data_IF_516165436252
#
_entry.id   IF_516165436252
#
_cell.length_a   1.000
_cell.length_b   1.000
_cell.length_c   1.000
_cell.angle_alpha   90.00
_cell.angle_beta   90.00
_cell.angle_gamma   90.00
#
_symmetry.space_group_name_H-M   'P 1'
#
loop_
_entity.id
_entity.type
_entity.pdbx_description
1 polymer ?
#
# COMPACT_ATOMS: atom_id res chain seq x y z
N UNK A 1 19.12 -34.45 -19.16
CA UNK A 1 18.25 -33.89 -18.45
C UNK A 1 18.29 -33.78 -16.68
N UNK A 2 19.19 -32.56 -16.95
CA UNK A 2 19.28 -32.17 -15.84
C UNK A 2 17.85 -32.34 -14.19
N UNK A 3 18.35 -33.31 -13.21
CA UNK A 3 17.50 -33.38 -11.92
C UNK A 3 17.32 -31.88 -11.42
N UNK A 4 18.13 -31.10 -11.18
CA UNK A 4 18.34 -29.64 -10.79
C UNK A 4 17.00 -28.62 -11.80
N UNK A 5 17.49 -28.79 -12.44
CA UNK A 5 16.73 -27.85 -13.62
C UNK A 5 15.35 -28.01 -13.77
N UNK A 6 14.74 -29.75 -13.55
CA UNK A 6 13.58 -30.10 -13.35
C UNK A 6 12.96 -29.81 -11.89
N UNK A 7 13.89 -29.54 -10.90
CA UNK A 7 13.73 -29.01 -9.43
C UNK A 7 12.89 -27.64 -9.68
N UNK A 8 14.16 -26.56 -10.35
CA UNK A 8 13.96 -25.29 -10.18
C UNK A 8 12.88 -25.26 -10.87
N UNK A 9 12.35 -25.59 -12.12
CA UNK A 9 11.03 -25.45 -13.09
C UNK A 9 9.82 -25.81 -12.24
N UNK A 10 9.74 -26.60 -11.36
CA UNK A 10 8.53 -27.05 -10.53
C UNK A 10 8.68 -26.06 -9.36
N UNK A 11 9.49 -25.44 -9.13
CA UNK A 11 9.33 -24.82 -7.68
C UNK A 11 8.70 -23.27 -8.16
N UNK A 12 9.28 -22.90 -9.63
CA UNK A 12 9.06 -21.95 -10.32
C UNK A 12 7.24 -22.22 -10.95
N UNK A 13 6.88 -23.09 -11.27
CA UNK A 13 5.62 -23.34 -11.08
C UNK A 13 4.57 -23.38 -9.98
N UNK A 14 4.68 -23.82 -9.16
CA UNK A 14 4.52 -23.49 -7.82
C UNK A 14 4.26 -22.52 -7.22
N UNK A 15 5.03 -21.26 -7.61
CA UNK A 15 5.46 -20.09 -7.19
C UNK A 15 4.13 -19.15 -8.18
N UNK A 16 4.44 -19.34 -9.42
CA UNK A 16 3.83 -18.22 -10.23
C UNK A 16 2.14 -18.95 -9.51
N UNK A 17 1.48 -19.94 -9.06
CA UNK A 17 0.75 -20.40 -8.92
C UNK A 17 -0.25 -19.63 -7.33
N UNK A 18 1.10 -19.24 -6.55
CA UNK A 18 0.64 -18.64 -5.59
C UNK A 18 0.37 -17.12 -6.12
N UNK A 19 1.33 -16.51 -6.75
CA UNK A 19 1.40 -15.05 -6.79
C UNK A 19 -0.19 -14.86 -7.76
N UNK A 20 -0.47 -15.98 -8.59
CA UNK A 20 -1.81 -15.51 -8.88
C UNK A 20 -2.80 -15.45 -7.75
N UNK A 21 -3.07 -16.41 -6.99
CA UNK A 21 -3.93 -16.53 -5.99
C UNK A 21 -3.64 -15.17 -5.39
N UNK A 22 -2.60 -14.87 -4.98
CA UNK A 22 -2.80 -13.58 -4.24
C UNK A 22 -3.36 -12.03 -5.19
N UNK A 23 -2.96 -12.27 -6.20
CA UNK A 23 -3.99 -11.18 -7.15
C UNK A 23 -5.09 -11.36 -7.02
N UNK A 24 -5.71 -12.82 -7.72
CA UNK A 24 -7.45 -12.80 -6.94
C UNK A 24 -7.85 -12.78 -5.98
N UNK A 25 -7.28 -12.90 -4.76
CA UNK A 25 -7.61 -12.31 -3.39
C UNK A 25 -7.50 -11.26 -3.06
N UNK A 26 -7.11 -10.31 -3.71
CA UNK A 26 -7.18 -9.13 -3.45
C UNK A 26 -8.25 -8.61 -4.23
N UNK A 27 -8.99 -8.77 -5.38
CA UNK A 27 -10.41 -8.44 -5.58
C UNK A 27 -11.76 -9.42 -4.20
N UNK A 28 -11.36 -10.39 -3.82
CA UNK A 28 -12.00 -10.43 -2.67
C UNK A 28 -12.06 -10.08 -1.27
N UNK A 29 -10.90 -9.43 -0.84
CA UNK A 29 -10.57 -8.96 0.09
C UNK A 29 -11.11 -7.42 0.06
N UNK A 30 -10.84 -6.73 -0.58
CA UNK A 30 -11.94 -5.30 -0.88
C UNK A 30 -13.31 -5.74 -0.46
N UNK A 31 -14.08 -6.83 -1.11
CA UNK A 31 -15.71 -6.93 -0.77
C UNK A 31 -15.84 -7.06 0.68
N UNK A 32 -14.77 -7.70 1.41
CA UNK A 32 -15.06 -8.08 2.68
C UNK A 32 -15.07 -7.27 4.29
N UNK A 33 -13.91 -6.55 3.59
CA UNK A 33 -13.94 -5.01 4.57
C UNK A 33 -15.23 -4.36 4.93
N UNK A 34 -15.74 -3.74 3.58
CA UNK A 34 -17.17 -3.57 3.15
C UNK A 34 -18.54 -3.71 4.22
N UNK A 35 -18.34 -5.47 4.00
CA UNK A 35 -19.89 -5.45 5.18
C UNK A 35 -19.39 -5.16 6.58
N UNK A 36 -17.82 -5.42 6.94
CA UNK A 36 -18.12 -5.18 8.50
C UNK A 36 -18.59 -3.68 8.65
N UNK A 37 -18.18 -2.77 7.98
CA UNK A 37 -18.08 -1.53 8.11
C UNK A 37 -19.61 -0.73 7.85
N UNK A 38 -20.68 -1.74 7.02
CA UNK A 38 -21.82 -1.46 6.99
C UNK A 38 -22.68 -1.85 7.91
N UNK A 39 -21.90 -2.91 9.10
CA UNK A 39 -23.08 -3.44 9.92
C UNK A 39 -22.82 -2.39 11.43
N UNK A 40 -22.07 -1.37 11.10
CA UNK A 40 -22.26 -0.35 12.19
C UNK A 40 -22.79 0.49 12.22
N UNK A 41 -24.17 0.59 11.21
CA UNK A 41 -24.99 2.02 11.94
C UNK A 41 -25.88 1.92 13.48
N UNK A 42 -25.75 2.76 14.03
CA UNK A 42 -26.74 3.02 15.10
C UNK A 42 -27.93 3.30 14.62
N UNK A 43 -28.55 2.38 15.01
CA UNK A 43 -30.27 2.57 15.10
C UNK A 43 -30.69 3.58 16.10
N UNK A 44 -30.98 5.01 15.37
CA UNK A 44 -31.92 5.76 15.94
C UNK A 44 -33.36 5.91 15.59
N UNK A 45 -34.30 5.57 16.03
CA UNK A 45 -35.69 5.98 16.02
C UNK A 45 -36.23 7.18 16.61
N UNK A 46 -36.05 8.68 16.01
CA UNK A 46 -37.02 9.33 16.20
C UNK A 46 -37.42 10.06 14.84
N UNK A 47 -39.36 9.78 15.10
CA UNK A 47 -40.28 10.53 14.33
C UNK A 47 -40.33 11.69 14.73
N UNK A 48 -39.83 12.67 14.08
CA UNK A 48 -40.11 14.29 14.04
C UNK A 48 -38.81 14.90 13.39
N UNK A 49 -39.08 14.80 12.42
CA UNK A 49 -38.03 16.48 12.14
C UNK A 49 -38.06 16.67 9.89
N UNK A 50 -38.71 18.04 9.86
CA UNK A 50 -39.59 18.29 8.78
C UNK A 50 -38.03 18.19 8.15
N UNK A 51 -37.92 18.25 6.52
CA UNK A 51 -36.56 19.10 6.18
C UNK A 51 -36.09 20.14 6.04
N UNK A 52 -35.42 20.96 6.65
CA UNK A 52 -34.79 21.91 6.69
C UNK A 52 -33.50 22.04 5.88
N UNK A 53 -33.55 22.64 4.79
CA UNK A 53 -32.01 23.05 3.82
C UNK A 53 -31.03 23.72 4.51
N UNK A 54 -29.92 23.02 5.29
CA UNK A 54 -29.07 24.05 5.34
C UNK A 54 -27.26 23.47 4.87
N UNK A 55 -27.15 23.22 3.50
CA UNK A 55 -26.31 23.49 3.22
C UNK A 55 -24.73 24.05 3.90
N UNK A 56 -24.59 23.19 5.15
CA UNK A 56 -23.03 23.64 5.70
C UNK A 56 -22.18 23.37 4.68
N UNK A 57 -21.59 24.30 4.00
CA UNK A 57 -20.10 24.10 2.96
C UNK A 57 -19.34 24.15 4.57
N UNK A 58 -18.83 22.62 4.74
CA UNK A 58 -17.19 22.72 5.69
C UNK A 58 -16.30 22.98 4.64
N UNK A 59 -15.78 24.36 4.84
CA UNK A 59 -14.58 23.84 4.23
C UNK A 59 -13.41 22.67 4.08
N UNK A 60 -13.23 21.96 2.97
CA UNK A 60 -12.24 20.83 3.02
C UNK A 60 -11.31 21.56 3.27
N UNK A 61 -10.50 21.58 4.54
CA UNK A 61 -8.86 22.10 4.90
C UNK A 61 -8.31 21.29 4.74
N UNK A 62 -7.72 21.02 3.59
CA UNK A 62 -6.49 20.56 3.10
C UNK A 62 -5.52 20.80 3.80
N UNK A 63 -4.93 19.41 4.46
CA UNK A 63 -3.80 19.40 5.10
C UNK A 63 -2.78 20.19 4.63
N UNK A 64 -2.68 21.19 5.39
CA UNK A 64 -1.43 22.46 4.94
C UNK A 64 0.22 21.45 5.09
N UNK A 65 0.26 20.78 4.44
CA UNK A 65 1.41 19.72 3.88
C UNK A 65 2.30 20.78 3.03
N UNK A 66 3.92 21.33 3.60
CA UNK A 66 4.40 21.99 2.52
C UNK A 66 4.19 21.69 1.45
N UNK A 67 4.09 22.07 0.05
CA UNK A 67 3.77 22.10 -1.03
C UNK A 67 5.60 21.54 -1.72
N UNK A 68 5.55 19.98 -2.21
CA UNK A 68 6.90 20.10 -3.10
C UNK A 68 6.78 20.79 -3.97
N UNK A 69 7.47 22.12 -3.29
CA UNK A 69 7.59 23.01 -4.73
C UNK A 69 8.65 22.37 -5.85
N UNK A 70 7.82 22.47 -7.01
CA UNK A 70 8.80 22.17 -8.02
C UNK A 70 10.37 22.35 -8.14
N UNK A 71 10.96 21.90 -7.50
CA UNK A 71 12.39 22.27 -6.95
C UNK A 71 12.77 20.45 -7.62
N UNK A 72 13.99 20.45 -8.21
CA UNK A 72 14.51 19.31 -8.90
C UNK A 72 14.52 18.24 -7.77
N UNK A 73 13.89 17.38 -7.25
CA UNK A 73 14.44 16.31 -6.65
C UNK A 73 15.75 16.08 -6.49
N UNK A 74 16.57 16.35 -5.49
CA UNK A 74 18.31 16.34 -5.51
C UNK A 74 18.19 14.67 -6.08
N UNK A 75 19.28 14.56 -6.42
CA UNK A 75 19.84 13.08 -6.72
C UNK A 75 20.18 12.09 -5.56
N UNK A 76 19.86 12.60 -3.92
CA UNK A 76 20.31 12.04 -3.21
C UNK A 76 19.45 11.99 -2.32
N UNK A 77 18.22 12.41 -2.53
CA UNK A 77 16.74 12.53 -1.84
C UNK A 77 15.65 11.50 -2.95
N UNK A 78 15.99 11.24 -3.21
CA UNK A 78 15.00 10.20 -4.43
C UNK A 78 14.06 9.57 -3.92
N UNK A 79 14.89 8.62 -2.65
CA UNK A 79 13.92 7.89 -1.56
C UNK A 79 12.68 8.25 -1.35
N UNK A 80 12.59 9.28 -0.55
CA UNK A 80 11.88 10.60 0.23
C UNK A 80 10.97 11.03 -0.66
N UNK A 81 10.94 10.86 -1.84
CA UNK A 81 9.59 11.62 -2.90
C UNK A 81 8.42 10.86 -2.22
N UNK A 82 7.73 12.11 -1.97
CA UNK A 82 6.23 12.26 -1.26
C UNK A 82 5.44 11.74 -2.76
N UNK A 83 4.45 10.43 -2.82
CA UNK A 83 3.45 10.44 -3.47
C UNK A 83 2.40 9.97 -2.67
N UNK A 84 0.80 10.38 -3.13
CA UNK A 84 -0.19 10.10 -2.65
C UNK A 84 -1.25 11.00 -3.07
N UNK A 85 -2.35 11.26 -2.26
CA UNK A 85 -3.64 12.11 -3.51
C UNK A 85 -3.35 13.32 -3.72
N UNK A 86 -2.85 13.59 -2.63
CA UNK A 86 -2.41 15.26 -2.75
C UNK A 86 -0.81 15.88 -3.75
N UNK A 87 0.02 14.43 -3.67
CA UNK A 87 1.53 14.58 -4.80
C UNK A 87 1.56 13.53 -5.86
N UNK A 88 1.13 14.29 -6.79
CA UNK A 88 1.31 13.20 -8.02
C UNK A 88 2.88 12.67 -7.96
N UNK A 89 2.82 11.64 -8.80
CA UNK A 89 4.15 11.36 -9.05
C UNK A 89 4.83 12.25 -10.32
N UNK A 90 5.96 12.16 -9.90
CA UNK A 90 6.89 13.31 -10.83
C UNK A 90 6.89 12.98 -12.27
N UNK A 91 6.90 13.92 -13.27
CA UNK A 91 6.54 13.86 -14.35
C UNK A 91 8.15 13.05 -15.10
N UNK A 92 9.02 13.40 -14.79
CA UNK A 92 10.27 12.55 -14.93
C UNK A 92 10.70 12.11 -14.23
N UNK A 93 10.05 10.89 -13.31
CA UNK A 93 10.24 9.68 -12.03
C UNK A 93 10.53 8.45 -13.38
N UNK A 94 11.29 8.15 -13.45
CA UNK A 94 11.93 6.64 -14.33
C UNK A 94 12.34 5.76 -12.90
N UNK A 95 11.74 4.71 -12.73
CA UNK A 95 12.52 3.54 -11.96
C UNK A 95 12.83 2.43 -12.84
N UNK A 96 14.57 2.12 -12.20
CA UNK A 96 15.05 1.25 -12.63
C UNK A 96 14.89 -0.26 -11.94
N UNK A 97 14.05 -1.07 -13.02
CA UNK A 97 13.37 -1.61 -12.28
C UNK A 97 14.65 -3.12 -12.68
N UNK A 98 14.58 -3.65 -11.75
CA UNK A 98 15.14 -5.05 -11.86
C UNK A 98 13.83 -6.42 -11.20
N UNK A 99 14.16 -7.53 -11.63
CA UNK A 99 12.87 -8.72 -11.29
C UNK A 99 13.59 -9.33 -10.38
N UNK A 100 12.62 -9.00 -9.38
CA UNK A 100 12.15 -10.20 -8.24
C UNK A 100 12.22 -11.74 -8.69
N UNK A 101 12.36 -12.74 -7.64
CA UNK A 101 12.48 -14.27 -7.67
C UNK A 101 10.88 -14.50 -7.86
N UNK A 102 10.17 -14.16 -7.68
CA UNK A 102 8.47 -14.57 -7.89
C UNK A 102 7.80 -14.02 -9.04
N UNK A 103 8.66 -12.91 -9.77
CA UNK A 103 8.46 -12.36 -11.05
C UNK A 103 7.52 -10.81 -10.99
N UNK A 104 7.81 -10.36 -9.81
CA UNK A 104 7.46 -8.79 -9.02
C UNK A 104 8.84 -7.99 -10.30
N UNK A 105 8.31 -6.76 -10.07
CA UNK A 105 10.06 -5.91 -10.02
C UNK A 105 10.14 -4.63 -8.80
N UNK A 106 11.30 -4.66 -8.56
CA UNK A 106 11.51 -3.36 -7.82
C UNK A 106 12.55 -2.51 -8.23
N UNK A 107 12.73 -0.98 -8.02
CA UNK A 107 13.75 0.11 -7.99
C UNK A 107 15.14 -1.03 -7.89
N UNK A 108 15.85 -0.94 -8.33
CA UNK A 108 17.39 -1.64 -8.36
C UNK A 108 18.19 -1.25 -7.01
N UNK A 109 17.86 -0.01 -6.51
CA UNK A 109 18.52 0.75 -5.46
C UNK A 109 18.03 0.07 -4.23
N UNK A 110 16.52 -0.65 -3.95
CA UNK A 110 16.08 -0.82 -2.32
C UNK A 110 15.72 -2.61 -2.99
N UNK A 111 16.54 -2.74 -4.16
CA UNK A 111 16.63 -4.24 -4.26
C UNK A 111 17.21 -5.34 -3.21
N UNK A 112 18.89 -5.03 -2.73
CA UNK A 112 19.47 -5.76 -1.58
C UNK A 112 18.66 -5.70 -0.20
N UNK A 113 18.29 -4.84 -0.13
CA UNK A 113 17.75 -4.43 0.98
C UNK A 113 16.16 -4.92 1.58
N UNK A 114 15.50 -5.40 0.24
CA UNK A 114 13.96 -5.96 0.00
C UNK A 114 14.86 -7.46 0.71
N UNK A 115 15.87 -7.92 -0.61
CA UNK A 115 16.04 -9.46 -0.44
C UNK A 115 16.56 -9.90 0.80
N UNK A 116 17.17 -8.93 1.08
CA UNK A 116 17.86 -9.08 3.09
C UNK A 116 16.84 -8.99 3.60
N UNK A 117 15.80 -8.18 4.03
CA UNK A 117 14.98 -7.97 4.71
C UNK A 117 14.05 -9.40 4.98
N UNK A 118 13.64 -10.06 3.81
CA UNK A 118 13.29 -10.87 3.10
C UNK A 118 13.98 -12.36 3.52
N UNK A 119 15.03 -12.43 3.71
CA UNK A 119 15.89 -13.41 3.95
C UNK A 119 15.86 -13.46 5.62
N UNK A 120 16.16 -12.54 6.00
CA UNK A 120 16.10 -12.91 7.49
C UNK A 120 14.69 -12.65 8.53
N UNK A 121 13.60 -12.00 7.80
CA UNK A 121 12.28 -12.44 8.26
C UNK A 121 11.98 -14.57 7.85
N UNK A 122 12.65 -14.37 6.56
CA UNK A 122 12.38 -16.05 6.93
C UNK A 122 13.40 -16.58 8.02
N UNK A 123 14.40 -16.66 8.23
CA UNK A 123 15.43 -16.90 8.91
C UNK A 123 14.93 -16.93 10.90
N UNK A 124 13.70 -15.44 10.71
CA UNK A 124 13.26 -15.74 12.21
C UNK A 124 11.83 -17.25 12.35
N UNK A 125 11.69 -17.31 11.38
CA UNK A 125 10.45 -18.29 11.15
C UNK A 125 9.70 -17.90 10.80
N UNK A 126 9.40 -16.76 9.98
CA UNK A 126 7.90 -16.51 9.51
C UNK A 126 8.34 -16.53 7.80
N UNK A 127 6.67 -16.51 7.13
CA UNK A 127 6.87 -17.00 5.70
C UNK A 127 6.51 -15.64 5.06
N UNK A 128 7.48 -14.63 4.76
CA UNK A 128 7.04 -13.49 3.66
C UNK A 128 6.86 -13.90 2.27
N UNK A 129 5.38 -13.66 1.53
CA UNK A 129 5.30 -13.36 0.56
C UNK A 129 5.01 -12.25 -0.27
N UNK A 130 6.06 -11.74 -0.93
CA UNK A 130 5.47 -10.72 -1.95
C UNK A 130 4.38 -10.62 -2.58
N UNK A 131 2.94 -10.55 -2.55
CA UNK A 131 1.89 -10.00 -3.65
C UNK A 131 2.04 -9.09 -4.24
N UNK A 132 2.34 -8.24 -4.18
CA UNK A 132 2.49 -6.97 -5.25
C UNK A 132 4.11 -5.65 -5.03
N UNK A 133 3.99 -5.39 -6.02
CA UNK A 133 5.55 -4.58 -5.95
C UNK A 133 5.30 -3.48 -7.40
N UNK A 134 6.34 -3.28 -7.97
CA UNK A 134 6.14 -2.30 -8.75
C UNK A 134 4.83 -2.51 -9.57
N UNK A 135 4.13 -1.10 -10.17
CA UNK A 135 3.17 -1.31 -11.00
C UNK A 135 2.67 0.20 -12.11
N UNK A 136 3.22 -0.78 -13.07
CA UNK A 136 2.42 0.43 -14.27
C UNK A 136 1.63 1.59 -14.07
N UNK A 137 1.53 2.20 -14.70
CA UNK A 137 0.35 3.38 -15.34
C UNK A 137 -1.36 2.48 -15.84
N UNK A 138 -1.07 1.62 -16.40
CA UNK A 138 -2.27 1.07 -16.72
C UNK A 138 -2.52 -0.43 -16.02
N UNK A 139 -1.63 -0.62 -14.85
CA UNK A 139 -2.20 -1.47 -14.14
C UNK A 139 -2.78 -1.13 -13.01
N UNK A 140 -2.42 0.16 -12.34
CA UNK A 140 -3.08 0.94 -11.62
C UNK A 140 -4.11 1.33 -11.67
N UNK A 141 -4.31 1.65 -12.96
CA UNK A 141 -5.82 2.23 -13.65
C UNK A 141 -6.76 1.01 -13.55
N UNK A 142 -6.31 -0.01 -13.88
CA UNK A 142 -7.26 -1.15 -13.88
C UNK A 142 -7.34 -1.71 -12.20
N UNK A 143 -6.64 -1.70 -11.43
CA UNK A 143 -6.95 -1.63 -10.18
C UNK A 143 -8.10 -0.61 -9.67
N UNK A 144 -7.88 0.69 -9.92
CA UNK A 144 -8.81 1.40 -9.76
C UNK A 144 -9.69 1.11 -10.05
N UNK A 145 -10.24 0.88 -11.20
CA UNK A 145 -11.05 0.94 -11.78
C UNK A 145 -11.62 -0.46 -11.96
N UNK A 146 -11.59 -1.25 -11.34
CA UNK A 146 -12.17 -2.65 -10.81
C UNK A 146 -12.88 -2.48 -9.07
N UNK A 147 -12.03 -1.23 -8.64
CA UNK A 147 -12.72 -0.95 -7.40
C UNK A 147 -13.91 -0.09 -7.05
N UNK A 148 -14.19 1.15 -8.22
CA UNK A 148 -15.04 2.05 -8.52
C UNK A 148 -15.74 0.65 -8.90
N UNK A 149 -15.79 0.05 -9.99
CA UNK A 149 -16.98 -0.74 -10.24
C UNK A 149 -17.58 -1.76 -9.74
N UNK A 150 -16.75 -2.23 -8.47
CA UNK A 150 -17.17 -2.95 -7.01
C UNK A 150 -17.51 -2.39 -6.25
N UNK A 151 -17.49 -0.79 -6.28
CA UNK A 151 -18.89 -0.10 -5.24
C UNK A 151 -19.90 0.21 -5.86
N UNK A 152 -19.93 0.50 -7.50
CA UNK A 152 -21.07 0.16 -8.06
C UNK A 152 -21.98 -0.25 -7.87
N UNK A 153 -21.37 -1.59 -8.13
CA UNK A 153 -22.20 -3.34 -7.92
C UNK A 153 -23.40 -3.54 -6.79
N UNK A 154 -22.02 -2.08 -5.78
CA UNK A 154 -22.86 -2.22 -4.36
C UNK A 154 -24.25 -1.14 -4.04
N UNK A 155 -23.99 -0.45 -5.33
CA UNK A 155 -25.63 0.70 -5.47
C UNK A 155 -24.67 1.68 -5.28
N UNK A 156 -23.70 2.31 -4.89
CA UNK A 156 -23.27 3.40 -4.63
C UNK A 156 -22.73 4.35 -5.96
N UNK A 157 -23.58 5.78 -5.88
CA UNK A 157 -23.33 6.51 -6.75
C UNK A 157 -21.89 6.70 -7.10
N UNK A 158 -21.53 6.87 -8.67
CA UNK A 158 -20.18 7.18 -8.82
C UNK A 158 -18.84 7.48 -8.14
N UNK A 159 -19.43 9.04 -8.03
CA UNK A 159 -18.77 9.82 -6.75
C UNK A 159 -18.51 9.34 -5.78
N UNK A 160 -19.49 8.77 -5.23
CA UNK A 160 -19.17 8.17 -4.01
C UNK A 160 -17.96 6.96 -4.26
N UNK A 161 -18.49 5.87 -4.87
CA UNK A 161 -17.63 5.03 -5.06
C UNK A 161 -16.40 5.31 -5.70
N UNK A 162 -16.01 6.44 -6.59
CA UNK A 162 -14.62 6.88 -6.74
C UNK A 162 -14.13 7.06 -4.98
N UNK A 163 -15.03 7.86 -4.80
CA UNK A 163 -13.98 8.24 -3.15
C UNK A 163 -13.82 7.12 -2.62
N UNK A 164 -14.61 6.30 -2.32
CA UNK A 164 -14.61 4.83 -1.54
C UNK A 164 -13.13 4.26 -2.44
N UNK A 165 -13.05 4.08 -3.20
CA UNK A 165 -11.97 3.30 -3.87
C UNK A 165 -10.68 4.04 -3.49
N UNK A 166 -10.90 5.47 -3.47
CA UNK A 166 -9.85 6.15 -3.65
C UNK A 166 -8.76 6.17 -1.90
N UNK A 167 -9.75 5.58 -1.38
CA UNK A 167 -9.47 5.27 0.48
C UNK A 167 -8.75 4.01 0.13
N UNK A 168 -8.86 3.11 -0.77
CA UNK A 168 -7.94 1.78 -0.49
C UNK A 168 -7.23 1.52 -1.55
N UNK A 169 -7.73 2.05 -2.79
CA UNK A 169 -6.37 2.00 -4.10
C UNK A 169 -6.10 3.48 -4.42
N UNK A 170 -4.99 3.82 -4.13
CA UNK A 170 -4.49 5.10 -4.80
C UNK A 170 -4.56 5.41 -5.95
N UNK A 171 -5.21 6.71 -6.57
CA UNK A 171 -5.63 6.80 -7.75
C UNK A 171 -4.47 6.76 -8.88
N UNK A 172 -4.58 6.48 -9.93
CA UNK A 172 -3.54 6.25 -10.60
C UNK A 172 -2.46 7.71 -11.00
N UNK A 173 -1.34 7.72 -11.49
CA UNK A 173 -0.29 8.64 -11.42
C UNK A 173 -0.52 9.35 -9.53
N UNK A 174 -0.71 8.44 -8.62
CA UNK A 174 -0.20 8.71 -7.54
C UNK A 174 -0.42 7.57 -6.40
N UNK A 175 0.42 6.26 -7.02
CA UNK A 175 0.31 5.02 -6.07
C UNK A 175 1.76 5.20 -5.63
N UNK A 176 2.52 4.59 -4.63
CA UNK A 176 4.26 4.24 -4.28
C UNK A 176 4.30 3.29 -5.25
N UNK A 177 3.47 2.20 -5.66
CA UNK A 177 4.15 1.40 -6.36
C UNK A 177 4.77 1.86 -8.09
N UNK A 178 3.72 2.67 -8.21
CA UNK A 178 4.76 3.22 -9.38
C UNK A 178 5.78 3.83 -10.00
N UNK A 179 6.24 4.21 -8.00
CA UNK A 179 7.40 4.66 -7.78
C UNK A 179 8.46 3.39 -8.07
N UNK A 180 8.45 2.28 -8.10
CA UNK A 180 9.02 0.71 -7.73
C UNK A 180 9.54 1.09 -6.14
N UNK A 181 9.67 1.85 -5.40
CA UNK A 181 9.61 1.72 -4.29
C UNK A 181 8.72 1.40 -2.76
N UNK A 182 7.42 0.59 -3.34
CA UNK A 182 7.10 0.13 -2.60
C UNK A 182 6.53 -1.78 -2.90
N UNK A 183 6.52 -2.31 -1.36
CA UNK A 183 5.99 -3.72 -1.56
C UNK A 183 4.74 -4.02 -0.70
N UNK A 184 4.14 -4.74 -1.57
CA UNK A 184 3.14 -5.55 -0.43
C UNK A 184 3.65 -7.07 0.08
N UNK A 185 3.39 -7.36 1.12
CA UNK A 185 4.10 -8.02 1.58
C UNK A 185 3.00 -8.93 2.51
N UNK A 186 2.64 -10.16 2.72
CA UNK A 186 1.80 -10.94 3.17
C UNK A 186 2.86 -12.56 3.36
N UNK A 187 1.26 -12.97 5.05
CA UNK A 187 2.32 -14.48 5.21
C UNK A 187 1.56 -14.93 4.69
N UNK A 188 2.42 -16.41 4.07
CA UNK A 188 2.34 -17.25 2.90
C UNK A 188 1.36 -17.85 3.63
N UNK A 189 0.96 -18.34 4.74
CA UNK A 189 -0.28 -18.73 5.36
C UNK A 189 -1.65 -18.28 5.33
N UNK A 190 -1.30 -17.15 5.60
CA UNK A 190 -2.53 -15.64 5.21
C UNK A 190 -2.52 -14.95 4.45
N UNK A 191 -3.36 -15.16 3.24
CA UNK A 191 -2.90 -14.38 2.10
C UNK A 191 -4.18 -13.11 1.62
N UNK A 192 -5.05 -13.02 2.73
CA UNK A 192 -5.76 -12.23 2.91
C UNK A 192 -5.36 -10.62 3.22
N UNK A 193 -5.82 -9.51 2.07
CA UNK A 193 -5.26 -8.07 2.40
C UNK A 193 -6.14 -7.88 3.10
N UNK A 194 -6.40 -7.96 4.71
CA UNK A 194 -6.80 -7.13 5.30
C UNK A 194 -6.99 -6.55 6.58
N UNK A 195 -6.85 -6.35 7.72
CA UNK A 195 -6.57 -5.97 8.76
C UNK A 195 -5.87 -7.10 9.71
N UNK A 196 -6.45 -8.41 9.85
CA UNK A 196 -5.87 -10.07 10.49
C UNK A 196 -4.00 -9.94 9.98
N UNK A 197 -3.67 -9.54 9.10
CA UNK A 197 -2.62 -9.43 8.52
C UNK A 197 -1.56 -9.15 9.62
N UNK A 198 -1.96 -8.03 10.19
CA UNK A 198 -1.18 -7.60 11.34
C UNK A 198 -1.13 -8.55 12.93
N UNK A 199 -1.64 -9.42 12.67
CA UNK A 199 -1.44 -10.52 13.83
C UNK A 199 -0.40 -11.78 12.68
N UNK A 200 -0.36 -11.70 11.44
CA UNK A 200 0.49 -13.18 11.52
C UNK A 200 1.87 -12.47 11.83
N UNK A 201 2.87 -14.08 11.95
CA UNK A 201 4.06 -13.98 12.52
C UNK A 201 4.95 -13.29 11.22
N UNK A 202 4.45 -12.54 10.11
CA UNK A 202 5.54 -12.07 8.85
C UNK A 202 5.51 -10.78 9.08
N UNK A 203 4.13 -10.01 9.74
CA UNK A 203 3.74 -8.52 9.81
C UNK A 203 3.93 -8.30 10.97
N UNK A 204 4.12 -9.24 11.93
CA UNK A 204 4.61 -9.04 13.70
C UNK A 204 6.22 -8.67 13.15
N UNK A 205 6.94 -9.32 12.59
CA UNK A 205 8.31 -9.62 12.90
C UNK A 205 8.75 -8.19 11.59
N UNK A 206 8.17 -7.87 10.46
CA UNK A 206 8.05 -6.64 9.38
C UNK A 206 7.90 -5.62 10.56
N UNK A 207 6.75 -5.55 11.33
CA UNK A 207 6.52 -4.31 12.22
C UNK A 207 7.80 -4.04 13.08
N UNK A 208 8.35 -4.51 13.40
CA UNK A 208 9.63 -4.49 14.76
C UNK A 208 10.98 -4.27 13.96
N UNK A 209 10.82 -4.73 12.61
CA UNK A 209 12.43 -5.05 11.82
C UNK A 209 12.38 -3.87 10.75
N UNK A 210 11.08 -4.06 9.58
CA UNK A 210 11.64 -3.40 8.15
C UNK A 210 12.24 -1.93 8.25
N UNK A 211 12.06 -1.07 9.28
CA UNK A 211 13.12 0.14 9.33
C UNK A 211 14.51 0.06 8.98
N UNK A 212 15.35 -1.20 9.91
CA UNK A 212 16.35 -1.62 10.00
C UNK A 212 16.95 -2.04 8.28
N UNK A 213 16.43 -2.06 7.41
CA UNK A 213 16.51 -2.41 5.96
C UNK A 213 15.82 -1.21 4.87
N UNK A 214 15.80 -0.03 5.74
CA UNK A 214 15.24 1.31 4.74
C UNK A 214 13.54 1.03 4.72
N UNK A 215 12.87 0.59 5.06
CA UNK A 215 11.08 0.29 4.92
C UNK A 215 10.98 0.71 6.11
N UNK A 216 9.44 1.67 6.07
CA UNK A 216 8.22 1.95 6.83
C UNK A 216 7.12 0.76 6.19
N UNK A 217 6.34 1.03 7.41
CA UNK A 217 5.17 0.40 7.41
C UNK A 217 4.09 1.86 7.04
N UNK A 218 3.35 2.10 5.75
CA UNK A 218 3.73 2.95 4.74
C UNK A 218 2.37 3.83 5.73
N UNK A 219 1.37 2.84 6.07
CA UNK A 219 -0.11 3.50 6.21
C UNK A 219 -0.59 2.79 7.46
N UNK A 220 -0.03 3.71 8.73
CA UNK A 220 0.20 3.17 9.87
C UNK A 220 -2.02 3.90 10.42
N UNK A 221 -2.05 2.71 11.04
CA UNK A 221 -4.47 2.88 11.61
C UNK A 221 -4.60 4.30 12.21
N UNK A 222 -3.73 4.64 12.33
CA UNK A 222 -4.26 6.00 12.99
C UNK A 222 -3.98 7.35 12.30
N UNK A 223 -3.25 7.21 10.92
CA UNK A 223 -2.61 8.14 9.92
C UNK A 223 -3.30 8.50 8.75
N UNK A 224 -4.73 7.89 8.60
CA UNK A 224 -5.64 8.11 7.50
C UNK A 224 -5.73 9.25 6.67
N UNK A 225 -6.34 10.16 7.74
CA UNK A 225 -6.69 11.71 7.42
C UNK A 225 -4.92 12.19 6.45
N UNK A 226 -3.71 11.87 6.89
CA UNK A 226 -2.56 12.56 6.85
C UNK A 226 -2.13 11.83 5.19
N UNK A 227 -2.34 10.42 5.36
CA UNK A 227 -1.41 9.21 4.07
C UNK A 227 -2.59 9.22 3.24
N UNK A 228 -3.96 10.06 3.57
CA UNK A 228 -5.42 9.56 2.27
C UNK A 228 -5.75 7.80 2.47
N UNK A 229 -4.91 6.89 3.14
CA UNK A 229 -5.19 5.38 2.32
C UNK A 229 -5.58 5.12 4.06
N UNK A 230 -6.65 3.91 4.14
CA UNK A 230 -6.74 3.19 5.49
C UNK A 230 -5.79 2.13 5.72
N UNK A 231 -5.72 1.89 6.98
CA UNK A 231 -4.77 0.86 7.50
C UNK A 231 -4.62 -0.34 6.39
N UNK A 232 -3.21 -0.47 6.05
CA UNK A 232 -2.39 -1.93 5.21
C UNK A 232 -1.26 -2.25 5.78
N UNK A 233 -1.48 -2.93 6.72
CA UNK A 233 0.03 -3.72 7.73
C UNK A 233 0.51 -4.44 6.54
N UNK A 234 0.13 -5.08 5.62
CA UNK A 234 1.13 -5.56 4.56
C UNK A 234 1.76 -4.29 3.86
N UNK A 235 1.70 -3.02 3.50
CA UNK A 235 2.50 -1.97 2.86
C UNK A 235 3.70 -1.45 2.93
N UNK A 236 4.70 -2.15 2.48
CA UNK A 236 5.74 -1.02 2.78
C UNK A 236 6.31 -0.44 2.24
N UNK A 237 7.28 0.95 2.50
CA UNK A 237 7.74 2.10 1.37
C UNK A 237 9.06 1.92 1.82
N UNK A 238 10.18 1.94 1.10
CA UNK A 238 11.74 2.57 0.91
C UNK A 238 11.56 3.73 1.32
N UNK A 239 12.54 4.13 2.49
CA UNK A 239 13.07 5.09 2.38
C UNK A 239 14.12 6.03 3.32
N UNK A 240 15.38 4.73 2.89
CA UNK A 240 16.73 4.53 3.39
C UNK A 240 16.99 4.38 4.55
N UNK A 241 17.84 3.65 5.47
CA UNK A 241 17.56 3.25 6.35
C UNK A 241 17.80 4.20 7.45
N UNK A 242 18.31 5.38 7.28
CA UNK A 242 18.53 6.67 8.35
C UNK A 242 17.07 6.99 8.49
N UNK A 243 16.19 7.48 7.42
CA UNK A 243 15.08 7.89 7.40
C UNK A 243 14.19 7.08 8.14
N UNK A 244 13.98 5.98 7.53
CA UNK A 244 13.45 4.55 8.19
C UNK A 244 13.81 4.48 9.76
N UNK A 245 14.67 4.29 10.11
CA UNK A 245 15.47 4.41 11.64
C UNK A 245 14.21 5.80 12.35
N UNK A 246 14.73 7.14 12.18
CA UNK A 246 13.86 8.27 12.20
C UNK A 246 12.62 8.01 12.31
N UNK A 247 11.88 7.62 11.05
CA UNK A 247 10.19 7.52 11.19
C UNK A 247 10.26 6.84 12.71
N UNK A 248 10.64 5.36 12.47
CA UNK A 248 10.33 4.21 13.50
C UNK A 248 10.25 4.63 14.97
N UNK A 249 11.54 5.51 14.80
CA UNK A 249 11.70 5.88 16.36
C UNK A 249 10.80 7.32 16.97
N UNK A 250 10.77 8.12 15.98
CA UNK A 250 9.49 8.92 16.06
C UNK A 250 8.09 8.61 16.24
N UNK A 251 7.32 7.17 15.62
CA UNK A 251 6.71 7.15 15.31
C UNK A 251 5.59 7.99 14.74
N UNK A 252 6.11 8.22 13.72
CA UNK A 252 4.75 9.36 12.54
C UNK A 252 4.99 8.85 11.32
N UNK A 253 4.35 9.36 10.71
CA UNK A 253 3.71 8.73 9.09
C UNK A 253 5.27 9.77 8.34
N UNK A 254 4.97 9.17 6.55
CA UNK A 254 5.81 10.01 5.80
C UNK A 254 5.55 11.27 5.84
N UNK A 255 4.49 11.57 6.00
CA UNK A 255 3.80 13.43 5.62
C UNK A 255 4.27 14.05 7.03
N UNK A 256 4.31 13.24 8.13
CA UNK A 256 4.56 13.69 9.31
C UNK A 256 6.43 14.48 8.97
N UNK A 257 6.92 13.39 8.90
CA UNK A 257 8.46 13.35 8.87
C UNK A 257 9.01 15.00 7.88
N UNK A 258 8.06 14.21 7.00
CA UNK A 258 8.73 15.87 5.97
C UNK A 258 7.87 16.95 5.84
N UNK A 259 7.04 17.04 6.67
CA UNK A 259 6.94 18.42 7.20
C UNK A 259 7.30 19.15 8.67
N UNK A 260 8.41 18.14 9.02
CA UNK A 260 9.09 18.63 10.09
C UNK A 260 8.22 18.88 11.38
N UNK A 261 7.26 17.87 11.74
CA UNK A 261 6.40 17.81 12.74
C UNK A 261 7.08 16.53 13.72
#
# INVERSE_FOLDING_TARGET
>A
MDINRQKRYRRRRRRNDKGLICLLVFFAAAALVILNFCMKSPTSDDPDNTPGQNTVDRPVVEPNVPGNSNGSINADDWHLVLVNRWHALPEDWQPNLVPLDDGWEIDSRCYDSLVTMLDDCRSSGANPLICSAYRSQETQENLFSNQVSAFLAQGYSTGESEKLAANQIAIPGTSEHQLGLAVDIVDIDYQQLDEAQKHTPTQLWLAENSWRYGFILRYPNDKTELTGIVYEPWHYRYVGEEYAKDIYEKGVCLEEYLSGN
#
